data_IF_156247780664
#
_entry.id   IF_156247780664
#
_cell.length_a   1.000
_cell.length_b   1.000
_cell.length_c   1.000
_cell.angle_alpha   90.00
_cell.angle_beta   90.00
_cell.angle_gamma   90.00
#
_symmetry.space_group_name_H-M   'P 1'
#
loop_
_entity.id
_entity.type
_entity.pdbx_description
1 polymer ?
#
# COMPACT_ATOMS: atom_id res chain seq x y z
N UNK A 1 7.16 -1.88 -11.06
CA UNK A 1 6.31 -1.07 -11.23
C UNK A 1 6.53 0.48 -10.07
N UNK A 2 5.75 1.26 -10.38
CA UNK A 2 5.96 2.96 -10.52
C UNK A 2 5.02 3.29 -9.12
N UNK A 3 6.11 3.45 -7.63
CA UNK A 3 5.39 4.15 -6.05
C UNK A 3 5.04 5.45 -6.37
N UNK A 4 4.25 6.28 -6.69
CA UNK A 4 3.80 7.77 -5.86
C UNK A 4 3.29 7.91 -4.33
N UNK A 5 3.09 8.96 -4.70
CA UNK A 5 2.56 9.91 -3.14
C UNK A 5 2.61 8.90 -2.01
N UNK A 6 3.89 8.31 -1.88
CA UNK A 6 4.11 7.12 -0.59
C UNK A 6 4.00 8.14 0.79
N UNK A 7 3.51 7.96 1.72
CA UNK A 7 3.29 8.21 3.25
C UNK A 7 3.80 7.62 3.65
N UNK A 8 4.78 7.58 4.49
CA UNK A 8 5.33 6.55 5.47
C UNK A 8 4.70 6.73 6.70
N UNK A 9 4.49 4.93 7.36
CA UNK A 9 3.69 4.95 8.66
C UNK A 9 4.58 5.52 9.83
N UNK A 10 3.87 6.27 11.02
CA UNK A 10 4.15 6.85 12.38
C UNK A 10 3.45 5.53 12.96
N UNK A 11 3.86 5.99 14.44
CA UNK A 11 3.85 4.81 15.54
C UNK A 11 2.01 4.30 15.96
N UNK A 12 1.43 5.97 15.05
CA UNK A 12 0.02 5.51 15.47
C UNK A 12 -0.68 5.60 14.32
N UNK A 13 -0.41 5.18 12.68
CA UNK A 13 -0.87 5.51 11.72
C UNK A 13 -0.05 4.72 10.40
N UNK A 14 -0.99 3.95 9.71
CA UNK A 14 -0.09 2.97 8.63
C UNK A 14 0.30 4.08 7.18
N UNK A 15 1.13 3.59 6.75
CA UNK A 15 1.58 4.44 5.53
C UNK A 15 0.76 4.08 4.35
N UNK A 16 0.71 5.05 3.61
CA UNK A 16 -0.11 4.82 2.22
C UNK A 16 0.57 4.75 1.32
N UNK A 17 0.52 4.32 -0.17
CA UNK A 17 0.96 4.77 -1.28
C UNK A 17 0.01 4.39 -2.41
N UNK A 18 0.48 5.18 -3.93
CA UNK A 18 -0.45 5.03 -4.94
C UNK A 18 0.43 4.55 -6.29
N UNK A 19 -0.12 3.17 -6.99
CA UNK A 19 0.62 2.99 -8.37
C UNK A 19 0.54 4.12 -9.32
N UNK A 20 1.35 4.40 -10.10
CA UNK A 20 1.25 4.81 -11.05
C UNK A 20 0.06 4.72 -12.17
N UNK A 21 -0.61 4.80 -12.79
CA UNK A 21 -1.78 4.26 -13.22
C UNK A 21 -2.98 3.83 -12.70
N UNK A 22 -2.91 3.98 -11.54
CA UNK A 22 -4.28 3.65 -10.92
C UNK A 22 -4.25 4.69 -9.79
N UNK A 23 -4.73 5.64 -9.90
CA UNK A 23 -4.86 7.29 -9.18
C UNK A 23 -6.07 6.94 -7.81
N UNK A 24 -6.90 6.60 -8.46
CA UNK A 24 -8.15 6.37 -7.71
C UNK A 24 -7.97 5.28 -6.07
N UNK A 25 -6.61 4.41 -6.35
CA UNK A 25 -6.42 2.95 -5.75
C UNK A 25 -5.36 3.86 -4.45
N UNK A 26 -5.40 3.02 -3.19
CA UNK A 26 -4.71 3.41 -2.25
C UNK A 26 -4.08 2.11 -1.67
N UNK A 27 -3.04 1.92 -0.89
CA UNK A 27 -2.40 0.82 -0.38
C UNK A 27 -1.84 1.52 0.99
N UNK A 28 -1.83 0.24 1.68
CA UNK A 28 -1.57 0.50 2.99
C UNK A 28 -0.43 -0.47 3.23
N UNK A 29 0.22 0.49 4.22
CA UNK A 29 1.59 -1.42 4.99
C UNK A 29 2.07 -0.50 6.44
N UNK A 30 2.23 -0.99 6.90
CA UNK A 30 2.48 -1.09 8.54
C UNK A 30 4.41 -1.26 8.29
N UNK A 31 5.02 -0.32 9.47
CA UNK A 31 6.23 -0.84 9.88
C UNK A 31 6.08 -2.00 11.05
N UNK A 32 6.49 -2.97 10.41
CA UNK A 32 6.57 -4.76 11.66
C UNK A 32 8.02 -4.83 11.38
N UNK A 33 8.62 -5.67 13.05
CA UNK A 33 10.03 -6.13 12.73
C UNK A 33 11.09 -5.66 12.07
N UNK A 34 11.45 -4.26 11.89
CA UNK A 34 12.47 -3.71 10.95
C UNK A 34 12.20 -3.41 9.30
N UNK A 35 11.14 -3.75 9.32
CA UNK A 35 10.43 -3.79 7.44
C UNK A 35 9.04 -3.41 7.48
N UNK A 36 8.82 -2.98 6.16
CA UNK A 36 7.26 -2.80 6.05
C UNK A 36 7.05 -3.70 5.43
N UNK A 37 5.55 -3.76 5.66
CA UNK A 37 4.62 -4.82 5.63
C UNK A 37 3.23 -4.34 4.81
N UNK A 38 3.09 -4.91 3.67
CA UNK A 38 2.18 -4.34 2.69
C UNK A 38 0.41 -4.74 3.55
N UNK A 39 -0.64 -4.46 3.59
CA UNK A 39 -1.68 -5.07 3.86
C UNK A 39 -2.21 -5.69 2.80
N UNK A 40 -3.19 -6.86 2.89
CA UNK A 40 -3.20 -7.40 1.62
C UNK A 40 -4.87 -7.23 1.09
N UNK A 41 -5.04 -5.88 1.52
CA UNK A 41 -6.29 -4.91 0.89
C UNK A 41 -6.15 -3.96 0.38
N UNK A 42 -6.40 -3.82 -1.15
CA UNK A 42 -6.57 -2.43 -2.09
C UNK A 42 -7.70 -1.71 -1.65
N UNK A 43 -7.51 -0.20 -1.47
CA UNK A 43 -8.79 0.88 -1.05
C UNK A 43 -9.02 1.68 -2.50
N UNK A 44 -10.15 1.40 -2.98
CA UNK A 44 -10.95 1.74 -4.34
C UNK A 44 -11.35 3.49 -3.71
N UNK A 45 -11.07 4.67 -3.84
CA UNK A 45 -11.68 5.80 -3.26
C UNK A 45 -12.68 6.26 -4.44
N UNK A 46 -12.82 5.34 -5.71
CA UNK A 46 -14.30 5.69 -6.64
C UNK A 46 -15.24 4.89 -6.17
N UNK A 47 -14.93 3.85 -5.33
CA UNK A 47 -16.55 3.31 -5.19
C UNK A 47 -17.00 4.18 -4.13
N UNK A 48 -18.41 4.12 -4.40
CA UNK A 48 -19.38 4.91 -3.75
C UNK A 48 -19.73 4.55 -2.51
N UNK A 49 -20.22 2.79 -2.43
CA UNK A 49 -20.54 2.47 -1.35
C UNK A 49 -18.95 2.16 0.04
N UNK A 50 -18.72 2.75 0.74
CA UNK A 50 -17.44 2.79 1.60
C UNK A 50 -17.27 1.12 1.62
N UNK A 51 -18.16 0.30 2.14
CA UNK A 51 -17.96 -0.79 2.53
C UNK A 51 -17.27 -2.05 1.60
N UNK A 52 -17.68 -1.18 0.43
CA UNK A 52 -17.40 -1.83 -1.29
C UNK A 52 -15.58 -1.85 -1.49
N UNK A 53 -15.35 -0.33 -1.02
CA UNK A 53 -13.87 -0.08 -1.10
C UNK A 53 -12.92 -0.75 -1.01
N UNK A 54 -12.78 -1.45 -0.21
CA UNK A 54 -11.94 -2.57 0.27
C UNK A 54 -11.72 -3.89 -0.61
N UNK A 55 -10.59 -3.90 -1.34
CA UNK A 55 -10.93 -5.46 -2.20
C UNK A 55 -9.39 -6.33 -1.77
N UNK A 56 -9.45 -7.80 -1.73
CA UNK A 56 -8.39 -8.11 -1.34
C UNK A 56 -7.54 -8.19 -2.91
N UNK A 57 -6.52 -8.25 -2.57
CA UNK A 57 -5.54 -8.39 -3.88
C UNK A 57 -5.06 -9.77 -4.11
N UNK A 58 -5.17 -9.87 -5.83
CA UNK A 58 -4.82 -11.22 -5.67
C UNK A 58 -2.78 -11.64 -5.19
N UNK A 59 -2.87 -12.74 -4.94
CA UNK A 59 -1.53 -13.00 -4.75
C UNK A 59 -0.32 -12.98 -5.42
N UNK A 60 -0.25 -12.76 -6.73
CA UNK A 60 0.45 -12.40 -7.54
C UNK A 60 0.72 -10.39 -7.60
N UNK A 61 -0.63 -9.60 -7.10
CA UNK A 61 -0.19 -8.21 -6.87
C UNK A 61 0.36 -7.76 -5.70
N UNK A 62 0.06 -8.93 -4.45
CA UNK A 62 0.77 -8.24 -3.09
C UNK A 62 1.79 -8.72 -3.26
N UNK A 63 2.55 -9.92 -4.27
CA UNK A 63 3.86 -10.22 -4.00
C UNK A 63 4.82 -8.85 -5.30
N UNK A 64 4.15 -8.69 -5.90
CA UNK A 64 5.19 -7.43 -6.66
C UNK A 64 4.53 -6.47 -6.17
N UNK A 65 4.04 -6.19 -5.17
CA UNK A 65 4.22 -4.74 -4.53
C UNK A 65 4.52 -4.74 -3.74
N UNK A 66 4.77 -5.73 -2.41
CA UNK A 66 5.13 -5.62 -1.83
C UNK A 66 7.14 -5.77 -2.37
N UNK A 67 7.54 -6.68 -2.90
CA UNK A 67 8.45 -6.41 -3.54
C UNK A 67 9.15 -5.02 -4.25
N UNK A 68 7.83 -4.03 -4.30
CA UNK A 68 8.06 -2.42 -4.73
C UNK A 68 8.17 -1.52 -4.08
N UNK A 69 7.64 -2.08 -3.11
CA UNK A 69 8.07 -1.30 -1.65
C UNK A 69 9.09 -1.29 -0.85
N UNK A 70 9.91 -2.94 -0.68
CA UNK A 70 11.20 -3.20 -0.37
C UNK A 70 12.26 -2.18 -1.11
N UNK A 71 12.00 -2.47 -2.47
CA UNK A 71 12.68 -1.54 -3.47
C UNK A 71 13.08 -0.27 -3.41
N UNK A 72 11.89 0.84 -2.87
CA UNK A 72 11.94 1.91 -3.53
C UNK A 72 11.61 2.50 -1.87
N UNK A 73 11.48 2.24 -0.82
CA UNK A 73 11.18 2.58 0.42
C UNK A 73 12.14 1.85 1.55
N UNK A 74 12.94 2.69 1.59
CA UNK A 74 14.03 2.33 2.80
C UNK A 74 13.49 2.33 4.52
N UNK A 75 13.46 1.46 4.93
CA UNK A 75 13.31 1.66 6.65
C UNK A 75 14.17 2.06 7.08
N UNK A 76 14.13 3.40 7.71
CA UNK A 76 14.87 4.14 8.44
C UNK A 76 14.25 4.41 9.75
N UNK A 77 14.75 3.90 10.64
CA UNK A 77 14.73 3.71 12.49
C UNK A 77 14.86 5.44 13.00
#
# INVERSE_FOLDING_TARGET
>A
MELMNVELPTPDQFGIFQIKGLNATFFRFVAEDGHYLLEPHSFIATVSDPDKRQELMSQTMYDDLQRALDENVSFEN
#
